data_IF_609979682483
#
_entry.id   IF_609979682483
#
_cell.length_a   1.000
_cell.length_b   1.000
_cell.length_c   1.000
_cell.angle_alpha   90.00
_cell.angle_beta   90.00
_cell.angle_gamma   90.00
#
_symmetry.space_group_name_H-M   'P 1'
#
loop_
_entity.id
_entity.type
_entity.pdbx_description
1 polymer ?
#
# COMPACT_ATOMS: atom_id res chain seq x y z
N UNK A 1 -7.40 13.88 8.81
CA UNK A 1 -6.68 12.75 9.78
C UNK A 1 -5.99 13.51 10.21
N UNK A 2 -4.64 13.82 9.43
CA UNK A 2 -3.20 14.52 9.89
C UNK A 2 -3.34 16.11 11.16
N UNK A 3 -4.82 16.81 10.90
CA UNK A 3 -4.57 17.57 11.23
C UNK A 3 -5.75 17.38 13.22
N UNK A 4 -5.57 16.25 13.33
CA UNK A 4 -6.11 15.58 14.22
C UNK A 4 -5.44 14.67 15.09
N UNK A 5 -4.46 13.93 14.30
CA UNK A 5 -3.48 12.57 14.82
C UNK A 5 -2.30 13.07 14.01
N UNK A 6 -1.32 14.01 14.35
CA UNK A 6 -0.27 14.56 13.70
C UNK A 6 1.04 13.33 14.07
N UNK A 7 0.96 12.57 15.09
CA UNK A 7 1.94 11.55 15.29
C UNK A 7 1.37 10.55 14.53
N UNK A 8 0.68 10.45 13.25
CA UNK A 8 0.35 9.57 12.31
C UNK A 8 1.56 10.00 11.45
N UNK A 9 2.43 10.67 11.27
CA UNK A 9 3.04 10.82 10.36
C UNK A 9 4.40 11.44 10.92
N UNK A 10 5.88 10.96 10.67
CA UNK A 10 7.24 11.94 11.08
C UNK A 10 7.00 13.08 11.27
N UNK A 11 7.60 13.78 12.06
CA UNK A 11 7.41 15.35 12.12
C UNK A 11 8.36 15.95 11.44
N UNK A 12 7.21 17.26 11.45
CA UNK A 12 7.75 18.18 10.41
C UNK A 12 9.13 18.99 10.59
N UNK A 13 9.87 18.63 9.30
CA UNK A 13 11.21 19.45 9.59
C UNK A 13 12.44 17.46 9.53
N UNK A 14 11.92 16.64 9.21
CA UNK A 14 12.48 15.55 9.48
C UNK A 14 12.81 15.13 8.01
N UNK A 15 13.64 14.72 7.01
CA UNK A 15 13.46 14.63 5.90
C UNK A 15 12.35 13.00 5.43
N UNK A 16 12.42 11.98 6.45
CA UNK A 16 11.19 11.35 6.51
C UNK A 16 9.54 12.10 6.40
N UNK A 17 9.65 12.84 6.93
CA UNK A 17 8.11 13.69 6.38
C UNK A 17 7.64 13.67 5.02
N UNK A 18 8.85 14.17 3.81
CA UNK A 18 8.78 14.42 2.73
C UNK A 18 8.76 13.16 1.86
N UNK A 19 9.43 12.23 2.21
CA UNK A 19 9.32 11.02 1.74
C UNK A 19 7.70 10.25 1.87
N UNK A 20 7.16 10.34 3.30
CA UNK A 20 6.12 9.92 3.59
C UNK A 20 4.78 10.79 2.97
N UNK A 21 5.05 11.90 2.90
CA UNK A 21 3.87 12.56 1.93
C UNK A 21 3.89 12.37 0.48
N UNK A 22 5.24 12.11 -0.45
CA UNK A 22 5.60 11.68 -1.70
C UNK A 22 5.17 10.21 -1.66
N UNK A 23 5.34 9.64 -0.91
CA UNK A 23 4.72 8.19 -1.08
C UNK A 23 3.29 7.83 -0.97
N UNK A 24 2.54 8.53 -0.09
CA UNK A 24 0.86 8.72 0.33
C UNK A 24 0.07 9.08 -1.27
N UNK A 25 0.97 9.88 -1.49
CA UNK A 25 0.12 10.70 -2.41
C UNK A 25 0.52 9.45 -3.80
N UNK A 26 1.89 9.34 -4.40
CA UNK A 26 2.37 8.29 -5.12
C UNK A 26 1.44 7.12 -5.43
N UNK A 27 1.14 6.94 -4.10
CA UNK A 27 0.48 5.81 -3.79
C UNK A 27 -0.75 5.70 -4.41
N UNK A 28 -1.89 6.81 -3.51
CA UNK A 28 -3.08 7.02 -4.50
C UNK A 28 -3.23 7.57 -5.74
N UNK A 29 -1.99 7.85 -6.62
CA UNK A 29 -2.21 8.74 -7.49
C UNK A 29 -1.58 7.78 -8.63
N UNK A 30 -0.96 6.36 -8.40
CA UNK A 30 -0.42 5.55 -9.64
C UNK A 30 -1.08 4.21 -9.22
N UNK A 31 -1.35 3.49 -7.54
CA UNK A 31 -1.44 2.27 -7.50
C UNK A 31 -3.24 2.40 -7.83
N UNK A 32 -3.72 3.15 -7.17
CA UNK A 32 -5.44 2.94 -7.38
C UNK A 32 -6.14 3.45 -8.83
N UNK A 33 -5.56 3.92 -9.43
CA UNK A 33 -6.20 4.11 -11.18
C UNK A 33 -5.94 2.95 -11.54
N UNK A 34 -5.00 1.79 -11.40
CA UNK A 34 -4.91 0.71 -12.10
C UNK A 34 -6.24 -0.29 -11.88
N UNK A 35 -6.93 0.06 -10.05
CA UNK A 35 -8.32 -0.58 -10.14
C UNK A 35 -9.42 -0.40 -11.08
N UNK A 36 -9.27 1.33 -10.76
CA UNK A 36 -10.08 2.04 -11.88
C UNK A 36 -10.22 1.33 -12.96
N UNK A 37 -9.31 1.31 -13.71
CA UNK A 37 -9.22 0.53 -15.27
C UNK A 37 -9.50 -0.96 -15.15
N UNK A 38 -8.98 -1.91 -14.58
CA UNK A 38 -9.07 -3.04 -14.16
C UNK A 38 -10.40 -3.91 -13.78
N UNK A 39 -11.57 -2.89 -13.15
CA UNK A 39 -12.56 -3.76 -12.33
C UNK A 39 -13.61 -3.76 -12.88
N UNK A 40 -13.38 -2.65 -14.20
CA UNK A 40 -14.84 -2.47 -14.94
C UNK A 40 -14.07 -2.60 -16.68
N UNK A 41 -12.86 -2.81 -16.90
CA UNK A 41 -12.30 -2.49 -18.20
C UNK A 41 -13.44 -2.25 -19.43
N UNK A 42 -14.31 -2.59 -19.74
CA UNK A 42 -15.29 -2.73 -20.38
C UNK A 42 -15.64 -1.14 -20.72
N UNK A 43 -15.70 -0.62 -19.90
CA UNK A 43 -16.36 0.73 -19.82
C UNK A 43 -15.28 1.94 -20.33
N UNK A 44 -14.06 1.14 -20.79
CA UNK A 44 -12.80 2.12 -21.35
C UNK A 44 -12.41 1.56 -22.33
N UNK A 45 -12.58 -0.28 -22.82
CA UNK A 45 -12.11 -0.54 -23.93
C UNK A 45 -12.94 -1.59 -24.28
N UNK A 46 -14.24 -1.61 -24.73
CA UNK A 46 -14.83 -2.55 -24.55
C UNK A 46 -14.68 -4.02 -25.59
N UNK A 47 -14.05 -3.64 -26.15
CA UNK A 47 -13.73 -3.94 -27.75
C UNK A 47 -12.31 -5.33 -27.27
N UNK A 48 -11.73 -4.79 -26.33
CA UNK A 48 -10.40 -5.65 -25.49
C UNK A 48 -10.18 -5.92 -24.19
N UNK A 49 -11.51 -5.91 -23.67
CA UNK A 49 -11.16 -5.83 -21.94
C UNK A 49 -10.73 -6.48 -21.17
N UNK A 50 -10.69 -7.49 -21.31
CA UNK A 50 -8.89 -8.35 -20.58
C UNK A 50 -7.80 -8.12 -21.01
N UNK A 51 -7.76 -7.79 -22.55
CA UNK A 51 -6.19 -7.17 -22.43
C UNK A 51 -5.98 -6.07 -21.27
N UNK A 52 -6.55 -4.90 -21.74
CA UNK A 52 -6.76 -4.26 -20.69
C UNK A 52 -6.63 -4.23 -19.08
N UNK A 53 -7.53 -5.28 -18.53
CA UNK A 53 -7.30 -5.87 -16.85
C UNK A 53 -5.79 -6.39 -17.15
N UNK A 54 -5.58 -7.22 -17.93
CA UNK A 54 -4.05 -7.96 -17.41
C UNK A 54 -2.96 -6.50 -17.61
N UNK A 55 -3.03 -6.11 -18.53
CA UNK A 55 -2.02 -4.80 -18.65
C UNK A 55 -2.04 -4.25 -17.14
N UNK A 56 -3.37 -3.48 -16.75
CA UNK A 56 -2.97 -3.04 -15.15
C UNK A 56 -2.65 -4.07 -14.29
N UNK A 57 -2.95 -5.22 -14.58
CA UNK A 57 -2.84 -6.10 -13.03
C UNK A 57 -1.23 -6.08 -13.07
N UNK A 58 -0.35 -6.26 -14.45
CA UNK A 58 0.86 -6.56 -14.33
C UNK A 58 1.65 -5.37 -14.20
N UNK A 59 1.25 -4.04 -14.91
CA UNK A 59 1.75 -2.19 -14.53
C UNK A 59 1.34 -2.49 -12.80
N UNK A 60 0.47 -2.52 -12.05
CA UNK A 60 0.16 -2.89 -10.88
C UNK A 60 1.22 -3.52 -9.99
N UNK A 61 1.77 -4.64 -10.66
CA UNK A 61 3.23 -5.27 -10.39
C UNK A 61 4.63 -4.23 -10.00
N UNK A 62 4.44 -3.98 -10.81
CA UNK A 62 5.32 -3.03 -11.15
C UNK A 62 5.93 -1.96 -10.14
N UNK A 63 4.67 -1.12 -10.18
CA UNK A 63 3.83 -0.51 -9.05
C UNK A 63 4.69 -0.60 -7.29
N UNK A 64 4.02 -1.90 -7.20
CA UNK A 64 4.23 -2.64 -5.73
C UNK A 64 5.78 -2.71 -5.34
N UNK A 65 6.24 -3.45 -6.78
CA UNK A 65 7.81 -3.36 -6.43
C UNK A 65 8.75 -2.02 -6.36
N UNK A 66 8.49 -1.20 -7.15
CA UNK A 66 8.59 -0.14 -6.79
C UNK A 66 8.56 0.61 -5.82
N UNK A 67 7.38 0.38 -4.89
CA UNK A 67 7.42 1.20 -3.88
C UNK A 67 8.39 0.14 -2.82
N UNK A 68 8.14 -0.96 -2.61
CA UNK A 68 9.11 -1.73 -1.89
C UNK A 68 10.07 -1.00 -1.74
N UNK A 69 10.88 -0.46 -3.32
CA UNK A 69 11.84 -0.63 -2.97
C UNK A 69 12.16 1.01 -2.89
N UNK A 70 11.62 1.86 -2.42
CA UNK A 70 11.64 2.82 -1.71
C UNK A 70 11.19 2.93 0.13
N UNK A 71 10.92 1.48 0.40
CA UNK A 71 10.93 1.66 1.75
C UNK A 71 12.04 0.67 2.37
N UNK A 72 12.63 1.58 3.62
CA UNK A 72 13.50 0.57 4.75
C UNK A 72 12.90 0.13 5.99
N UNK A 73 11.95 -0.73 6.24
CA UNK A 73 11.18 -1.33 6.99
C UNK A 73 12.24 -1.77 8.29
N UNK A 74 11.55 -0.77 9.22
CA UNK A 74 12.43 -0.92 10.69
C UNK A 74 11.93 -0.50 11.99
N UNK A 75 10.36 -0.87 12.50
CA UNK A 75 9.98 -2.28 12.30
C UNK A 75 8.92 -1.40 10.45
N UNK A 76 8.80 -0.37 11.18
CA UNK A 76 7.72 0.26 9.67
C UNK A 76 8.20 1.14 8.74
N UNK A 77 7.68 1.52 7.93
CA UNK A 77 7.94 2.11 6.36
C UNK A 77 9.14 3.11 6.59
N UNK A 78 8.88 4.44 7.87
CA UNK A 78 10.41 5.31 8.23
C UNK A 78 10.76 4.95 10.03
N UNK A 79 10.95 3.39 9.90
CA UNK A 79 11.75 3.66 11.19
C UNK A 79 10.26 3.16 12.73
N UNK A 80 10.86 3.58 13.62
CA UNK A 80 10.09 3.00 15.03
C UNK A 80 8.41 3.46 14.93
N UNK A 81 8.26 4.62 14.29
CA UNK A 81 6.95 5.13 14.72
C UNK A 81 5.77 4.65 13.03
N UNK A 82 4.84 4.66 13.99
CA UNK A 82 3.87 3.93 13.22
C UNK A 82 3.04 4.95 11.89
N UNK A 83 2.82 5.18 10.91
CA UNK A 83 2.05 6.44 10.22
C UNK A 83 0.90 5.72 9.53
N UNK A 84 0.63 6.88 9.04
CA UNK A 84 -0.47 6.42 8.09
C UNK A 84 -0.35 5.40 6.39
N UNK A 85 0.81 5.44 6.20
CA UNK A 85 1.44 4.68 5.28
C UNK A 85 1.45 3.28 5.69
N UNK A 86 1.56 2.99 6.78
CA UNK A 86 2.17 1.81 7.05
C UNK A 86 0.76 0.99 7.49
N UNK A 87 -0.46 1.86 7.55
CA UNK A 87 -1.80 1.38 8.02
C UNK A 87 -2.63 1.19 6.57
N UNK A 88 -1.79 2.10 5.55
CA UNK A 88 -2.32 1.50 4.37
C UNK A 88 -1.76 0.27 3.36
N UNK A 89 -0.07 -0.04 3.58
CA UNK A 89 0.61 -0.95 3.24
C UNK A 89 -0.12 -2.49 3.95
N UNK A 90 -0.19 -2.45 4.32
CA UNK A 90 -1.37 -3.78 5.89
C UNK A 90 -2.53 -3.94 5.07
N UNK A 91 -3.33 -2.67 4.45
CA UNK A 91 -4.54 -3.14 3.87
C UNK A 91 -4.21 -3.44 2.49
N UNK A 92 -3.52 -2.66 1.91
CA UNK A 92 -3.46 -3.02 0.20
C UNK A 92 -3.11 -4.83 -0.06
N UNK A 93 -1.66 -5.38 0.73
CA UNK A 93 -1.20 -6.43 0.95
C UNK A 93 -2.18 -7.73 0.81
N UNK A 94 -3.61 -7.18 0.90
CA UNK A 94 -4.71 -7.73 0.53
C UNK A 94 -5.27 -7.77 -0.67
N UNK A 95 -5.31 -6.29 -1.17
CA UNK A 95 -6.10 -6.10 -2.79
C UNK A 95 -4.41 -7.29 -4.00
N UNK A 96 -5.21 -7.39 -5.04
CA UNK A 96 -4.57 -7.56 -5.92
C UNK A 96 -3.13 -7.25 -6.07
N UNK A 97 -2.04 -8.02 -6.11
CA UNK A 97 -1.94 -9.67 -6.50
C UNK A 97 -1.95 -10.13 -5.44
N UNK A 98 -2.64 -10.04 -4.50
CA UNK A 98 -2.36 -11.21 -2.67
C UNK A 98 -1.55 -11.31 -2.27
N UNK A 99 -1.85 -12.37 -0.80
CA UNK A 99 -0.62 -12.22 0.19
C UNK A 99 0.48 -13.29 -0.63
N UNK A 100 0.42 -13.90 -1.41
CA UNK A 100 1.09 -15.12 -1.57
C UNK A 100 2.83 -14.23 -3.03
N UNK A 101 1.73 -13.49 -3.74
CA UNK A 101 2.83 -12.61 -4.25
C UNK A 101 3.39 -11.49 -3.63
N UNK A 102 2.47 -11.06 -2.40
CA UNK A 102 3.80 -9.51 -1.84
C UNK A 102 4.22 -10.43 -1.04
N UNK A 103 4.42 -11.67 -0.54
CA UNK A 103 5.66 -12.24 0.66
C UNK A 103 6.53 -12.43 -0.38
N UNK A 104 6.00 -13.23 -1.74
CA UNK A 104 7.79 -13.28 -2.30
C UNK A 104 8.10 -12.29 -3.14
N UNK A 105 7.68 -10.79 -3.70
CA UNK A 105 8.29 -9.85 -4.60
C UNK A 105 8.67 -8.78 -3.83
N UNK A 106 7.74 -8.56 -2.73
CA UNK A 106 8.28 -7.40 -1.60
C UNK A 106 8.26 -7.49 -0.13
N UNK A 107 10.02 -8.14 0.10
CA UNK A 107 9.79 -8.13 1.32
C UNK A 107 10.15 -7.06 2.34
N UNK A 108 10.12 -5.43 2.09
CA UNK A 108 9.89 -4.77 2.81
C UNK A 108 8.58 -4.19 2.77
N UNK A 109 7.63 -4.03 1.88
CA UNK A 109 6.37 -4.17 2.05
C UNK A 109 6.02 -5.49 2.90
N UNK A 110 5.59 -6.39 2.87
CA UNK A 110 5.12 -7.31 3.56
C UNK A 110 5.90 -7.27 4.75
N UNK A 111 7.08 -6.92 5.32
CA UNK A 111 7.26 -7.01 6.44
C UNK A 111 6.81 -5.76 7.56
N UNK A 112 6.36 -4.48 7.04
CA UNK A 112 5.71 -3.57 7.18
C UNK A 112 4.31 -3.83 7.33
N UNK A 113 3.43 -4.56 6.56
CA UNK A 113 1.92 -5.04 6.86
C UNK A 113 2.22 -6.00 7.97
N UNK A 114 3.33 -7.13 8.05
CA UNK A 114 3.00 -8.01 9.28
C UNK A 114 3.37 -7.01 10.46
N UNK A 115 3.94 -6.30 10.58
CA UNK A 115 4.33 -5.19 11.99
C UNK A 115 2.94 -4.43 12.17
N UNK A 116 2.13 -3.94 11.01
CA UNK A 116 1.10 -3.36 11.51
C UNK A 116 -0.10 -4.20 12.00
N UNK A 117 0.18 -5.67 11.59
CA UNK A 117 -0.82 -6.65 11.77
C UNK A 117 -0.75 -7.76 13.22
N UNK A 118 0.27 -7.11 13.46
CA UNK A 118 0.75 -7.68 15.38
C UNK A 118 0.26 -6.43 15.77
N UNK A 119 0.05 -5.22 15.65
CA UNK A 119 -0.81 -4.91 16.93
C UNK A 119 -1.84 -5.07 17.24
N UNK A 120 -2.04 -5.19 18.99
CA UNK A 120 -3.43 -5.56 19.28
C UNK A 120 -4.29 -4.57 19.29
N UNK A 121 -3.97 -3.55 19.20
CA UNK A 121 -4.70 -2.39 19.65
C UNK A 121 -5.80 -2.15 17.71
N UNK A 122 -4.75 -2.94 16.60
CA UNK A 122 -5.62 -2.51 15.28
C UNK A 122 -6.35 -4.00 15.65
N UNK A 123 -6.20 -5.47 15.94
CA UNK A 123 -7.04 -6.33 15.53
C UNK A 123 -8.20 -6.39 15.53
N UNK A 124 -9.11 -5.32 16.58
CA UNK A 124 -10.22 -5.39 16.28
C UNK A 124 -10.91 -5.03 14.93
N UNK A 125 -10.10 -3.61 14.47
CA UNK A 125 -10.33 -3.55 13.07
C UNK A 125 -10.35 -4.52 11.57
N UNK A 126 -8.91 -4.80 12.18
CA UNK A 126 -8.54 -5.86 10.99
C UNK A 126 -9.02 -7.00 10.82
N UNK A 127 -9.70 -7.44 12.16
CA UNK A 127 -10.67 -8.54 12.18
C UNK A 127 -12.01 -8.59 11.35
N UNK A 128 -12.16 -7.27 11.63
CA UNK A 128 -13.78 -6.87 10.65
C UNK A 128 -13.34 -6.57 9.37
N UNK A 129 -12.29 -6.32 8.64
CA UNK A 129 -12.14 -6.49 7.09
C UNK A 129 -11.39 -7.43 6.52
N UNK A 130 -11.42 -8.89 7.66
CA UNK A 130 -10.64 -10.26 6.55
C UNK A 130 -9.26 -9.74 6.44
N UNK A 131 -8.41 -8.76 7.28
CA UNK A 131 -7.13 -8.46 6.47
C UNK A 131 -6.37 -9.68 8.06
N UNK A 132 -6.63 -9.76 8.97
CA UNK A 132 -6.12 -11.21 10.29
C UNK A 132 -7.27 -11.82 10.30
#
# INVERSE_FOLDING_TARGET
VLDRRPDLAPPVGQAERQQFQRLLIWFVANVYPTFTYADYPERWVPDAPEQLKKNCIEYRKSLYLWFDSQLSASPFAFGKQLTLLDVYIAVARTWGPRHEWFATNTPNFTAVADAVCALPELHKVLKANDII
#
